data_IF_918547272341
#
_entry.id   IF_918547272341
#
_cell.length_a   1.000
_cell.length_b   1.000
_cell.length_c   1.000
_cell.angle_alpha   90.00
_cell.angle_beta   90.00
_cell.angle_gamma   90.00
#
_symmetry.space_group_name_H-M   'P 1'
#
loop_
_entity.id
_entity.type
_entity.pdbx_description
1 polymer ?
#
# COMPACT_ATOMS: atom_id res chain seq x y z
N UNK A 1 38.08 -23.54 -19.65
CA UNK A 1 37.02 -24.69 -19.62
C UNK A 1 35.82 -24.12 -18.29
N UNK A 2 34.73 -22.97 -18.36
CA UNK A 2 34.18 -23.33 -17.34
C UNK A 2 33.32 -24.60 -16.80
N UNK A 3 33.41 -25.09 -15.53
CA UNK A 3 32.71 -26.29 -15.12
C UNK A 3 31.41 -25.67 -14.82
N UNK A 4 30.51 -26.62 -15.39
CA UNK A 4 29.07 -26.26 -15.18
C UNK A 4 28.63 -26.59 -13.35
N UNK A 5 29.59 -26.80 -12.75
CA UNK A 5 29.27 -26.53 -11.31
C UNK A 5 29.26 -25.43 -10.67
N UNK A 6 30.09 -24.20 -11.31
CA UNK A 6 29.85 -22.98 -10.95
C UNK A 6 28.71 -21.98 -11.05
N UNK A 7 27.53 -22.88 -11.99
CA UNK A 7 26.26 -22.27 -12.03
C UNK A 7 25.28 -23.13 -11.11
N UNK A 8 25.82 -23.53 -10.18
CA UNK A 8 24.90 -24.12 -8.90
C UNK A 8 23.85 -22.98 -8.55
N UNK A 9 22.28 -22.70 -8.83
CA UNK A 9 21.96 -21.82 -8.48
C UNK A 9 21.38 -22.28 -6.96
N UNK A 10 21.70 -22.11 -5.46
CA UNK A 10 21.45 -22.45 -4.30
C UNK A 10 20.37 -21.58 -3.58
N UNK A 11 19.16 -22.54 -3.00
CA UNK A 11 18.01 -21.64 -2.61
C UNK A 11 18.97 -20.85 -1.64
N UNK A 12 17.96 -19.52 -1.20
CA UNK A 12 17.92 -18.94 -0.59
C UNK A 12 16.37 -18.93 0.42
N UNK A 13 16.38 -18.89 1.65
CA UNK A 13 15.77 -18.99 2.39
C UNK A 13 15.41 -17.65 3.10
N UNK A 14 17.01 -16.90 3.54
CA UNK A 14 16.42 -16.00 4.40
C UNK A 14 16.27 -14.75 3.89
N UNK A 15 16.54 -14.40 2.12
CA UNK A 15 16.15 -13.51 1.50
C UNK A 15 14.25 -13.20 1.86
N UNK A 16 13.56 -14.11 1.55
CA UNK A 16 12.12 -14.47 1.88
C UNK A 16 11.64 -14.29 2.81
N UNK A 17 12.44 -14.87 4.14
CA UNK A 17 11.96 -14.52 5.37
C UNK A 17 12.08 -13.34 6.30
N UNK A 18 13.53 -12.23 5.35
CA UNK A 18 13.43 -10.97 5.97
C UNK A 18 12.38 -10.27 5.03
N UNK A 19 12.09 -10.07 4.02
CA UNK A 19 10.73 -9.52 2.88
C UNK A 19 10.24 -10.08 3.80
N UNK A 20 9.27 -11.34 4.31
CA UNK A 20 8.37 -11.02 5.63
C UNK A 20 8.26 -10.63 6.55
N UNK A 21 9.15 -10.31 7.05
CA UNK A 21 8.75 -9.13 8.42
C UNK A 21 8.95 -7.96 7.87
N UNK A 22 9.58 -7.44 6.57
CA UNK A 22 9.05 -6.30 6.36
C UNK A 22 7.52 -5.98 5.89
N UNK A 23 7.45 -6.72 5.07
CA UNK A 23 6.03 -6.73 4.39
C UNK A 23 4.88 -7.28 5.83
N UNK A 24 5.46 -7.97 7.42
CA UNK A 24 4.32 -7.74 8.00
C UNK A 24 3.89 -6.55 8.76
N UNK A 25 5.64 -5.95 8.71
CA UNK A 25 5.49 -4.17 9.76
C UNK A 25 4.59 -3.47 8.94
N UNK A 26 5.06 -3.59 7.28
CA UNK A 26 4.29 -2.37 6.40
C UNK A 26 2.69 -2.34 6.24
N UNK A 27 2.60 -3.76 6.31
CA UNK A 27 0.69 -3.68 7.08
C UNK A 27 0.35 -3.07 7.90
N UNK A 28 0.88 -3.18 8.91
CA UNK A 28 0.57 -2.08 10.09
C UNK A 28 -0.08 -1.02 9.98
N UNK A 29 1.08 -0.11 9.11
CA UNK A 29 1.15 1.51 8.44
C UNK A 29 0.31 1.32 7.39
N UNK A 30 0.38 0.65 6.39
CA UNK A 30 -0.97 0.35 5.49
C UNK A 30 -2.53 0.70 6.06
N UNK A 31 -2.47 -0.73 7.16
CA UNK A 31 -3.58 -0.70 7.84
C UNK A 31 -4.23 0.54 7.78
N UNK A 32 -3.07 1.53 9.13
CA UNK A 32 -3.60 2.64 9.77
C UNK A 32 -3.81 3.79 9.12
N UNK A 33 -2.95 3.71 7.47
CA UNK A 33 -3.69 4.89 6.26
C UNK A 33 -5.02 4.27 6.07
N UNK A 34 -5.21 3.04 5.37
CA UNK A 34 -6.88 2.95 5.13
C UNK A 34 -7.87 3.16 6.03
N UNK A 35 -7.33 2.96 7.48
CA UNK A 35 -8.26 3.48 8.31
C UNK A 35 -8.65 4.82 8.25
N UNK A 36 -7.17 5.58 8.07
CA UNK A 36 -7.93 6.77 8.46
C UNK A 36 -8.47 8.00 7.02
N UNK A 37 -8.50 6.98 6.02
CA UNK A 37 -9.50 7.13 4.71
C UNK A 37 -10.85 6.86 5.04
N UNK A 38 -10.73 5.86 5.60
CA UNK A 38 -12.16 5.33 5.98
C UNK A 38 -13.11 6.03 7.16
N UNK A 39 -12.47 6.61 8.29
CA UNK A 39 -12.62 7.85 9.02
C UNK A 39 -13.16 8.85 7.97
N UNK A 40 -12.45 9.43 7.25
CA UNK A 40 -12.48 10.60 6.73
C UNK A 40 -13.32 10.34 5.79
N UNK A 41 -13.86 9.44 4.95
CA UNK A 41 -15.52 9.35 4.39
C UNK A 41 -16.53 9.03 5.07
N UNK A 42 -16.48 8.63 6.48
CA UNK A 42 -17.58 8.89 7.33
C UNK A 42 -17.91 10.16 7.86
N UNK A 43 -17.21 10.21 8.65
CA UNK A 43 -17.17 11.26 9.94
C UNK A 43 -16.51 12.48 9.52
N UNK A 44 -15.63 12.53 8.89
CA UNK A 44 -14.42 13.59 8.31
C UNK A 44 -13.69 14.01 9.54
N UNK A 45 -13.81 15.58 9.22
CA UNK A 45 -12.70 16.27 9.69
C UNK A 45 -14.25 17.45 10.81
N UNK A 46 -14.07 17.97 11.97
CA UNK A 46 -14.41 18.98 12.75
C UNK A 46 -14.20 19.80 12.55
N UNK A 47 -15.15 21.27 12.47
CA UNK A 47 -14.85 22.62 11.76
C UNK A 47 -13.33 23.38 12.58
N UNK A 48 -13.44 22.73 13.84
CA UNK A 48 -11.86 23.30 14.88
C UNK A 48 -10.66 22.00 14.14
N UNK A 49 -11.11 20.92 13.90
CA UNK A 49 -10.17 20.44 13.63
C UNK A 49 -9.38 20.86 11.82
N UNK A 50 -10.40 20.92 11.38
CA UNK A 50 -10.08 21.76 9.78
C UNK A 50 -9.15 22.78 10.03
N UNK A 51 -9.29 23.80 10.98
CA UNK A 51 -8.41 25.13 11.35
C UNK A 51 -7.19 24.78 11.47
N UNK A 52 -7.11 23.71 12.68
CA UNK A 52 -6.23 23.05 12.74
C UNK A 52 -5.28 22.74 12.03
N UNK A 53 -5.78 21.59 11.21
CA UNK A 53 -4.91 21.17 9.93
C UNK A 53 -4.49 21.87 8.92
N UNK A 54 -5.18 23.46 8.40
CA UNK A 54 -5.24 24.18 7.86
C UNK A 54 -4.03 24.76 8.28
N UNK A 55 -3.53 25.26 9.48
CA UNK A 55 -2.81 26.32 10.09
C UNK A 55 -1.40 26.23 9.58
N UNK A 56 -0.81 24.99 9.31
CA UNK A 56 0.58 24.78 9.23
C UNK A 56 0.27 25.32 7.24
N UNK A 57 -0.47 24.78 6.59
CA UNK A 57 -0.31 24.94 5.19
C UNK A 57 -0.67 26.48 4.71
N UNK A 58 -1.77 27.61 5.47
CA UNK A 58 -1.59 28.43 5.28
C UNK A 58 -0.91 29.22 5.82
N UNK A 59 0.12 29.01 6.46
CA UNK A 59 1.32 30.01 6.54
C UNK A 59 2.52 30.17 5.91
N UNK A 60 2.28 28.94 4.59
CA UNK A 60 3.13 29.37 3.55
C UNK A 60 2.52 30.45 2.11
N UNK A 61 3.37 30.81 1.25
CA UNK A 61 2.83 32.12 0.35
C UNK A 61 2.50 31.32 -0.04
N UNK A 62 1.11 31.74 -1.01
CA UNK A 62 0.15 31.42 -1.71
C UNK A 62 -1.35 31.93 -1.47
N UNK A 63 -2.20 31.56 -2.30
CA UNK A 63 -3.66 31.62 -1.98
C UNK A 63 -4.12 30.81 -0.48
N UNK A 64 -4.69 31.09 1.03
CA UNK A 64 -5.04 30.03 1.52
C UNK A 64 -6.03 29.62 1.68
N UNK A 65 -6.62 28.33 2.11
CA UNK A 65 -7.68 27.34 1.85
C UNK A 65 -8.41 28.39 3.09
N UNK A 66 -9.78 28.38 2.82
CA UNK A 66 -10.96 28.59 3.62
C UNK A 66 -11.48 27.22 4.74
N UNK A 67 -12.12 27.25 5.59
CA UNK A 67 -12.59 26.37 6.06
C UNK A 67 -13.51 25.74 4.93
N UNK A 68 -14.38 26.54 4.66
CA UNK A 68 -15.31 26.26 3.62
C UNK A 68 -14.82 25.56 2.37
N UNK A 69 -13.55 25.94 1.90
CA UNK A 69 -13.33 25.27 0.24
C UNK A 69 -12.59 23.99 0.89
N UNK A 70 -12.61 23.74 2.22
CA UNK A 70 -12.19 22.24 2.74
C UNK A 70 -13.42 21.62 2.79
N UNK A 71 -14.45 22.15 3.08
CA UNK A 71 -15.62 21.89 3.05
C UNK A 71 -16.34 20.67 1.55
N UNK A 72 -16.55 22.14 1.05
CA UNK A 72 -16.52 21.91 -0.78
C UNK A 72 -15.44 20.53 -1.02
N UNK A 73 -14.28 20.58 -0.84
CA UNK A 73 -13.11 19.42 -1.15
C UNK A 73 -14.13 18.35 -0.79
N UNK A 74 -13.98 18.13 0.90
CA UNK A 74 -14.79 16.97 1.73
C UNK A 74 -15.59 16.36 0.96
N UNK A 75 -16.47 17.42 0.81
CA UNK A 75 -18.15 17.17 0.20
C UNK A 75 -17.59 16.02 -0.86
N UNK A 76 -16.90 16.67 -2.07
CA UNK A 76 -16.62 16.04 -3.76
C UNK A 76 -16.38 14.96 -3.78
N UNK A 77 -14.85 14.92 -2.74
CA UNK A 77 -14.43 13.31 -2.51
C UNK A 77 -15.07 12.36 -2.07
N UNK A 78 -15.79 12.94 -1.14
CA UNK A 78 -17.04 11.92 -0.38
C UNK A 78 -18.37 11.36 -1.51
N UNK A 79 -18.52 12.37 -2.17
CA UNK A 79 -19.69 12.08 -3.62
C UNK A 79 -18.71 11.19 -4.86
N UNK A 80 -17.75 11.35 -4.55
CA UNK A 80 -16.84 10.65 -5.47
C UNK A 80 -16.37 9.27 -5.24
N UNK A 81 -16.46 8.90 -3.86
CA UNK A 81 -15.99 7.91 -3.38
C UNK A 81 -14.58 7.94 -3.15
N UNK A 82 -13.81 9.02 -3.06
CA UNK A 82 -12.10 9.05 -3.41
C UNK A 82 -12.13 8.65 -2.10
N UNK A 83 -11.95 8.99 -0.89
CA UNK A 83 -11.26 8.38 0.52
C UNK A 83 -12.21 7.12 0.34
N UNK A 84 -13.25 6.23 -0.15
CA UNK A 84 -13.95 4.80 0.63
C UNK A 84 -12.75 3.96 -0.55
N UNK A 85 -12.54 4.15 -1.52
CA UNK A 85 -11.60 3.90 -2.85
C UNK A 85 -10.02 3.20 -2.07
N UNK A 86 -9.60 4.61 -1.99
CA UNK A 86 -8.37 4.67 -1.30
C UNK A 86 -8.16 3.45 0.05
N UNK A 87 -9.33 3.92 0.94
CA UNK A 87 -9.41 3.33 2.01
C UNK A 87 -9.37 1.93 2.51
N UNK A 88 -10.53 1.37 1.66
CA UNK A 88 -10.81 -0.16 1.27
C UNK A 88 -9.87 -1.03 0.86
N UNK A 89 -9.29 -0.18 -0.62
CA UNK A 89 -8.21 -0.63 -1.32
C UNK A 89 -7.01 -0.75 -0.07
N UNK A 90 -6.67 -0.06 0.73
CA UNK A 90 -5.22 -0.08 1.36
C UNK A 90 -5.59 -1.48 2.30
N UNK A 91 -6.50 -1.08 2.78
CA UNK A 91 -7.65 -2.15 4.15
C UNK A 91 -7.34 -3.52 3.89
N UNK A 92 -7.88 -3.54 2.15
CA UNK A 92 -7.41 -4.96 1.88
C UNK A 92 -6.52 -5.34 1.36
N UNK A 93 -5.35 -4.88 0.91
CA UNK A 93 -3.76 -4.83 0.93
C UNK A 93 -3.19 -5.65 2.07
N UNK A 94 -3.52 -5.14 3.20
CA UNK A 94 -2.69 -4.83 5.04
C UNK A 94 -3.56 -5.88 5.01
N UNK A 95 -5.39 -6.91 5.04
CA UNK A 95 -5.18 -7.72 5.62
C UNK A 95 -4.04 -8.76 4.68
N UNK A 96 -4.26 -8.97 3.30
CA UNK A 96 -3.94 -9.81 2.56
C UNK A 96 -1.86 -10.15 3.11
N UNK A 97 -1.38 -8.87 3.09
CA UNK A 97 -0.16 -8.53 3.69
C UNK A 97 0.32 -9.12 5.28
N UNK A 98 -0.80 -9.11 6.15
CA UNK A 98 -0.93 -9.61 7.33
C UNK A 98 -1.33 -11.44 7.56
N UNK A 99 -2.03 -11.83 6.84
CA UNK A 99 -1.96 -13.14 6.58
C UNK A 99 -1.22 -13.54 5.67
N UNK A 100 -0.59 -12.87 4.35
CA UNK A 100 0.53 -13.22 3.63
C UNK A 100 1.90 -13.40 4.16
N UNK A 101 2.30 -12.58 4.88
CA UNK A 101 3.41 -12.19 5.40
C UNK A 101 4.16 -13.33 6.50
N UNK A 102 3.21 -14.27 7.36
CA UNK A 102 3.44 -15.14 7.89
C UNK A 102 3.56 -16.67 7.25
N UNK A 103 2.76 -17.10 6.30
CA UNK A 103 2.57 -17.85 5.71
C UNK A 103 4.03 -17.72 4.92
N UNK A 104 4.65 -16.44 4.25
CA UNK A 104 5.88 -16.30 3.71
C UNK A 104 7.38 -16.62 4.29
N UNK A 105 6.82 -16.33 5.50
CA UNK A 105 7.90 -16.43 6.72
C UNK A 105 8.14 -18.15 7.10
N UNK A 106 6.96 -18.51 6.71
CA UNK A 106 7.50 -20.57 6.55
C UNK A 106 7.79 -20.66 5.13
N UNK A 107 7.66 -20.20 4.05
CA UNK A 107 8.19 -20.12 2.92
C UNK A 107 7.40 -20.93 2.01
N UNK A 108 6.17 -20.41 2.43
CA UNK A 108 4.73 -20.80 1.22
C UNK A 108 4.83 -19.91 0.10
N UNK A 109 4.99 -20.99 -0.69
CA UNK A 109 4.69 -20.09 -1.89
C UNK A 109 3.00 -19.64 -2.56
N UNK A 110 2.21 -19.48 -1.47
CA UNK A 110 0.77 -19.24 -1.41
C UNK A 110 1.05 -17.66 -0.17
N UNK A 111 1.71 -17.80 0.19
CA UNK A 111 2.29 -16.32 1.29
C UNK A 111 2.51 -15.67 0.51
N UNK A 112 3.71 -15.63 -0.77
CA UNK A 112 4.02 -14.60 -1.41
C UNK A 112 2.90 -14.17 -2.66
N UNK A 113 2.83 -14.74 -3.31
CA UNK A 113 1.39 -14.89 -3.77
C UNK A 113 0.43 -13.71 -3.50
N UNK A 114 -0.39 -14.25 -2.49
CA UNK A 114 -1.45 -13.26 -1.43
C UNK A 114 -0.86 -11.79 -1.30
N UNK A 115 0.67 -11.79 -0.61
CA UNK A 115 1.05 -10.26 -0.72
C UNK A 115 1.58 -9.40 -1.88
N UNK A 116 1.57 -10.61 -2.77
CA UNK A 116 1.65 -9.67 -4.38
C UNK A 116 0.35 -9.21 -5.14
N UNK A 117 -0.81 -10.28 -4.88
CA UNK A 117 -1.73 -9.32 -5.08
C UNK A 117 -2.59 -8.57 -4.09
N UNK A 118 -2.17 -8.26 -3.02
CA UNK A 118 -2.57 -7.33 -1.61
C UNK A 118 -1.95 -5.99 -2.03
N UNK A 119 -0.34 -6.33 -2.18
CA UNK A 119 -0.09 -5.13 -2.77
C UNK A 119 -0.30 -4.32 -3.99
N UNK A 120 -0.96 -5.30 -5.37
CA UNK A 120 -1.56 -4.62 -5.93
C UNK A 120 -2.78 -4.06 -6.04
N UNK A 121 -3.41 -4.45 -6.06
CA UNK A 121 -4.90 -4.19 -5.30
C UNK A 121 -4.24 -2.60 -4.42
N UNK A 122 -3.69 -2.43 -3.36
CA UNK A 122 -3.50 -1.61 -2.77
C UNK A 122 -2.91 -0.55 -3.75
N UNK A 123 -2.24 -1.05 -4.16
CA UNK A 123 -1.57 -0.14 -5.68
C UNK A 123 -2.27 0.81 -6.11
N UNK A 124 -3.01 -0.17 -7.18
CA UNK A 124 -4.20 0.58 -7.75
C UNK A 124 -5.44 1.23 -7.44
N UNK A 125 -5.98 0.61 -6.49
CA UNK A 125 -6.81 1.25 -5.58
C UNK A 125 -6.55 2.52 -5.04
N UNK A 126 -5.15 2.50 -4.10
CA UNK A 126 -4.34 3.40 -3.68
C UNK A 126 -4.22 4.83 -4.45
N UNK A 127 -3.63 4.35 -5.88
CA UNK A 127 -3.51 5.43 -6.65
C UNK A 127 -4.89 6.23 -7.31
N UNK A 128 -5.82 5.35 -7.70
CA UNK A 128 -6.90 5.73 -7.97
C UNK A 128 -7.92 6.82 -7.29
N UNK A 129 -7.79 6.11 -5.78
CA UNK A 129 -8.12 7.02 -4.92
C UNK A 129 -7.54 8.21 -4.27
N UNK A 130 -6.05 8.01 -4.38
CA UNK A 130 -4.95 9.23 -4.31
C UNK A 130 -5.69 10.84 -5.77
N UNK A 131 -5.91 10.16 -6.43
CA UNK A 131 -5.73 10.87 -8.06
C UNK A 131 -7.48 11.42 -7.70
N UNK A 132 -8.70 10.69 -7.55
CA UNK A 132 -9.57 10.89 -6.98
C UNK A 132 -9.83 12.47 -6.03
N UNK A 133 -8.79 12.18 -5.10
CA UNK A 133 -8.74 13.02 -3.69
C UNK A 133 -7.97 14.13 -4.23
N UNK A 134 -6.99 14.23 -5.46
CA UNK A 134 -6.32 15.22 -5.97
C UNK A 134 -7.18 15.73 -6.54
N UNK A 135 -8.38 15.62 -7.79
CA UNK A 135 -8.46 16.37 -8.52
C UNK A 135 -9.87 16.86 -7.63
N UNK A 136 -10.54 16.52 -6.63
CA UNK A 136 -10.82 17.94 -6.33
C UNK A 136 -9.73 18.91 -5.38
N UNK A 137 -9.00 18.40 -4.86
CA UNK A 137 -8.47 19.51 -3.61
C UNK A 137 -7.77 20.75 -5.12
N UNK A 138 -7.61 20.03 -6.21
CA UNK A 138 -7.21 21.10 -7.45
C UNK A 138 -8.09 21.93 -7.66
N UNK A 139 -9.74 21.48 -7.39
CA UNK A 139 -10.80 22.59 -7.85
C UNK A 139 -11.24 23.45 -6.77
N UNK A 140 -10.60 22.98 -5.38
CA UNK A 140 -11.47 23.89 -4.11
C UNK A 140 -10.30 24.39 -3.77
N UNK A 141 -8.97 23.78 -3.44
CA UNK A 141 -8.32 24.03 -2.44
C UNK A 141 -7.30 25.08 -2.77
N UNK A 142 -7.14 26.03 -1.93
CA UNK A 142 -5.50 26.86 -2.43
C UNK A 142 -4.54 26.40 -2.47
N UNK A 143 -2.98 27.40 -3.29
CA UNK A 143 -1.98 26.71 -3.82
C UNK A 143 -1.24 25.65 -2.28
N UNK A 144 -0.97 25.65 -1.47
CA UNK A 144 -0.16 24.62 -0.82
C UNK A 144 -1.01 23.52 -0.41
N UNK A 145 -2.19 23.50 -0.25
CA UNK A 145 -2.74 22.42 -0.25
C UNK A 145 -2.97 21.62 -1.50
N UNK A 146 -2.81 22.34 -2.48
CA UNK A 146 -3.80 21.88 -3.99
C UNK A 146 -1.95 20.81 -4.04
N UNK A 147 -0.77 21.46 -3.99
CA UNK A 147 0.40 20.74 -4.36
C UNK A 147 0.64 19.58 -3.30
N UNK A 148 0.34 19.88 -2.05
CA UNK A 148 -0.13 18.87 -0.74
C UNK A 148 -0.31 17.27 -1.22
N UNK A 149 -1.41 17.69 -1.82
CA UNK A 149 -2.64 16.73 -2.23
C UNK A 149 -1.64 16.11 -3.60
N UNK A 150 -1.01 16.69 -4.44
CA UNK A 150 -0.19 16.10 -5.74
C UNK A 150 1.08 15.64 -5.40
N UNK A 151 1.50 15.76 -4.36
CA UNK A 151 3.01 15.01 -4.04
C UNK A 151 2.40 13.80 -3.33
N UNK A 152 0.86 13.99 -2.28
CA UNK A 152 0.42 12.64 -1.89
C UNK A 152 0.03 11.07 -2.71
N UNK A 153 -0.19 11.79 -3.69
CA UNK A 153 -0.45 10.83 -5.36
C UNK A 153 0.98 10.38 -5.47
N UNK A 154 2.10 11.29 -5.92
CA UNK A 154 3.49 10.15 -6.20
C UNK A 154 3.97 9.74 -4.76
N UNK A 155 3.48 9.69 -3.93
CA UNK A 155 4.44 9.33 -2.50
C UNK A 155 3.27 7.61 -2.45
N UNK A 156 2.11 7.96 -2.88
CA UNK A 156 1.21 6.78 -2.47
C UNK A 156 1.70 5.50 -3.90
N UNK A 157 2.04 5.81 -4.69
CA UNK A 157 2.23 5.42 -6.53
C UNK A 157 3.69 5.10 -6.25
N UNK A 158 4.79 5.62 -5.57
CA UNK A 158 5.60 5.55 -5.37
C UNK A 158 6.24 4.35 -4.09
N UNK A 159 5.68 4.44 -3.04
CA UNK A 159 6.32 3.27 -2.25
C UNK A 159 4.68 2.27 -2.71
N UNK A 160 3.86 2.15 -2.68
CA UNK A 160 3.23 0.72 -2.88
C UNK A 160 3.44 0.57 -4.27
N UNK A 161 4.22 1.09 -5.27
CA UNK A 161 4.99 0.26 -6.07
C UNK A 161 6.20 -0.49 -5.87
N UNK A 162 6.95 0.28 -4.84
CA UNK A 162 8.52 -0.59 -3.95
C UNK A 162 7.46 -1.75 -3.62
N UNK A 163 6.60 -1.64 -2.18
CA UNK A 163 5.99 -2.62 -1.86
C UNK A 163 5.43 -3.93 -2.48
N UNK A 164 5.07 -3.55 -3.62
CA UNK A 164 4.60 -4.73 -4.95
C UNK A 164 6.00 -5.03 -5.39
N UNK A 165 6.68 -4.12 -5.61
CA UNK A 165 8.35 -5.01 -6.35
C UNK A 165 8.77 -6.00 -5.22
N UNK A 166 8.91 -5.26 -3.96
CA UNK A 166 9.12 -5.80 -2.70
C UNK A 166 8.40 -7.66 -2.58
N UNK A 167 6.94 -7.61 -2.49
CA UNK A 167 6.04 -9.03 -2.57
C UNK A 167 6.64 -9.63 -3.68
N UNK A 168 7.04 -8.98 -4.86
CA UNK A 168 7.04 -9.84 -5.97
C UNK A 168 8.32 -10.67 -6.01
N UNK A 169 8.87 -10.04 -5.45
CA UNK A 169 10.95 -10.54 -5.38
C UNK A 169 11.17 -11.98 -4.88
N UNK A 170 10.45 -12.29 -4.47
CA UNK A 170 10.31 -14.32 -4.22
C UNK A 170 9.86 -15.02 -5.41
N UNK A 171 9.10 -14.44 -5.86
CA UNK A 171 8.09 -15.20 -6.97
C UNK A 171 9.01 -14.83 -8.40
N UNK A 172 9.96 -13.81 -8.56
CA UNK A 172 10.52 -13.67 -10.08
C UNK A 172 12.10 -14.05 -9.35
N UNK A 173 12.83 -14.10 -8.62
CA UNK A 173 14.18 -14.42 -8.16
C UNK A 173 13.97 -15.81 -8.00
N UNK A 174 14.80 -16.26 -8.92
CA UNK A 174 14.92 -18.32 -9.15
C UNK A 174 15.61 -18.47 -8.06
N UNK A 175 16.63 -18.28 -7.23
CA UNK A 175 17.29 -18.63 -5.52
C UNK A 175 16.27 -18.87 -4.52
N UNK A 176 15.37 -17.18 -4.85
CA UNK A 176 14.00 -17.33 -3.60
C UNK A 176 13.04 -18.66 -4.06
N UNK A 177 12.90 -18.42 -5.47
CA UNK A 177 11.69 -19.51 -5.60
C UNK A 177 11.81 -20.71 -5.19
N UNK A 178 13.16 -21.17 -5.76
CA UNK A 178 13.68 -22.51 -5.29
C UNK A 178 13.32 -22.94 -4.04
N UNK A 179 13.54 -21.68 -2.87
CA UNK A 179 13.63 -21.79 -1.60
C UNK A 179 11.90 -21.98 -1.13
N UNK A 180 11.03 -21.71 -1.80
CA UNK A 180 9.54 -21.54 -1.35
C UNK A 180 9.14 -23.11 -1.60
N UNK A 181 8.76 -23.60 -0.74
CA UNK A 181 8.67 -24.97 -0.71
C UNK A 181 7.19 -25.48 -1.20
N UNK A 182 7.12 -26.21 -2.35
CA UNK A 182 5.52 -26.37 -2.66
C UNK A 182 5.29 -27.89 -1.31
N UNK A 183 4.33 -27.72 -1.01
CA UNK A 183 3.80 -28.99 -0.02
C UNK A 183 3.01 -29.59 -0.88
N UNK A 184 4.36 -30.87 -1.11
CA UNK A 184 3.83 -32.35 -1.83
C UNK A 184 3.02 -32.53 -0.71
N UNK A 185 2.10 -33.48 -0.14
CA UNK A 185 2.07 -34.00 0.76
C UNK A 185 2.21 -35.39 -0.10
N UNK A 186 3.64 -36.27 0.32
CA UNK A 186 3.39 -37.64 -0.33
C UNK A 186 2.92 -38.44 0.60
N UNK A 187 1.44 -39.02 0.38
CA UNK A 187 0.96 -40.34 0.65
C UNK A 187 1.61 -40.99 0.08
N UNK A 188 2.25 -41.78 0.99
CA UNK A 188 2.89 -42.96 1.15
C UNK A 188 1.96 -44.14 0.97
N UNK A 189 1.41 -44.73 0.29
CA UNK A 189 0.42 -46.05 0.46
C UNK A 189 1.76 -47.09 0.44
N UNK A 190 1.17 -47.33 1.74
CA UNK A 190 2.02 -48.89 2.54
C UNK A 190 1.00 -49.55 1.51
N UNK A 191 1.94 -50.42 0.69
CA UNK A 191 1.65 -51.88 0.12
C UNK A 191 1.66 -52.88 1.35
#
# INVERSE_FOLDING_TARGET
MIQASDLEVRPDEKGPKNLAILLLLSSLIVAGMGWQDWQLHNDGLSDDQIETFLATPNSQPGEPTTVEQYRDFEADVRENNGYLLRGVSLLLASVCLLVGAPMLYRLQRNGARLCTIGALVGLVGGVAGSMTINNAAQTYLGDAMKLTYEIWVYLCGTMMGLCLAVAALPLLNVRARLALHPRVALTHEEE
#
